data_IF_855357658598
#
_entry.id   IF_855357658598
#
_cell.length_a   1.000
_cell.length_b   1.000
_cell.length_c   1.000
_cell.angle_alpha   90.00
_cell.angle_beta   90.00
_cell.angle_gamma   90.00
#
_symmetry.space_group_name_H-M   'P 1'
#
loop_
_entity.id
_entity.type
_entity.pdbx_description
1 polymer ?
#
# COMPACT_ATOMS: atom_id res chain seq x y z
N UNK A 1 -7.50 19.64 -11.38
CA UNK A 1 -6.04 19.54 -11.20
C UNK A 1 -6.26 19.35 -9.63
N UNK A 2 -6.07 18.36 -8.70
CA UNK A 2 -6.22 18.41 -7.15
C UNK A 2 -4.86 18.97 -6.70
N UNK A 3 -5.13 19.97 -5.82
CA UNK A 3 -3.46 20.26 -5.15
C UNK A 3 -3.25 19.06 -3.90
N UNK A 4 -2.33 18.56 -4.33
CA UNK A 4 -1.62 18.12 -3.20
C UNK A 4 -1.20 18.53 -1.38
N UNK A 5 -2.51 18.16 -0.55
CA UNK A 5 -1.91 18.96 0.50
C UNK A 5 -1.08 17.94 1.15
N UNK A 6 0.34 19.08 1.08
CA UNK A 6 1.61 19.05 2.00
C UNK A 6 1.66 19.08 3.33
N UNK A 7 1.49 17.81 4.12
CA UNK A 7 1.38 17.86 5.14
C UNK A 7 2.54 18.15 6.22
N UNK A 8 3.05 18.99 6.65
CA UNK A 8 4.42 19.54 7.55
C UNK A 8 4.22 18.17 8.42
N UNK A 9 5.00 17.41 8.72
CA UNK A 9 5.15 16.78 9.92
C UNK A 9 6.34 16.97 11.20
N UNK A 10 5.36 17.38 11.96
CA UNK A 10 6.73 17.86 13.07
C UNK A 10 6.69 16.54 13.99
N UNK A 11 7.84 16.68 14.30
CA UNK A 11 8.57 15.60 14.99
C UNK A 11 8.49 15.39 16.68
N UNK A 12 7.14 15.20 16.95
CA UNK A 12 6.94 14.55 18.10
C UNK A 12 5.55 14.03 18.06
N UNK A 13 5.45 12.27 18.04
CA UNK A 13 4.23 11.77 17.88
C UNK A 13 3.42 11.57 16.39
N UNK A 14 3.74 11.08 15.51
CA UNK A 14 3.40 11.01 14.46
C UNK A 14 2.59 9.25 13.69
N UNK A 15 1.52 9.43 14.72
CA UNK A 15 0.40 8.37 14.37
C UNK A 15 -0.25 9.24 12.74
N UNK A 16 0.83 8.52 11.50
CA UNK A 16 1.10 8.72 10.02
C UNK A 16 -0.08 8.04 9.61
N UNK A 17 -1.56 8.09 9.33
CA UNK A 17 -2.77 7.33 8.65
C UNK A 17 -2.62 7.64 7.10
N UNK A 18 -2.10 7.09 6.19
CA UNK A 18 -2.22 7.45 4.78
C UNK A 18 -3.18 7.77 4.63
N UNK A 19 -3.58 9.41 3.92
CA UNK A 19 -5.28 9.10 3.61
C UNK A 19 -5.44 8.51 1.98
N UNK A 20 -6.66 7.75 1.92
CA UNK A 20 -6.76 7.46 0.67
C UNK A 20 -6.72 8.39 -0.70
N UNK A 21 -6.05 8.76 -0.91
CA UNK A 21 -6.34 9.38 -2.75
C UNK A 21 -6.90 8.51 -3.74
N UNK A 22 -8.76 9.21 -3.90
CA UNK A 22 -9.09 8.85 -4.86
C UNK A 22 -9.09 9.13 -6.18
N UNK A 23 -8.50 8.41 -6.84
CA UNK A 23 -7.99 8.65 -8.10
C UNK A 23 -9.06 8.10 -8.74
N UNK A 24 -9.86 8.35 -9.35
CA UNK A 24 -11.15 8.45 -10.06
C UNK A 24 -11.33 7.92 -11.48
N UNK A 25 -10.04 8.31 -11.93
CA UNK A 25 -9.37 7.25 -13.80
C UNK A 25 -9.15 5.81 -13.35
N UNK A 26 -9.25 5.38 -12.20
CA UNK A 26 -8.65 4.20 -12.13
C UNK A 26 -9.53 3.57 -10.59
N UNK A 27 -10.59 2.76 -11.04
CA UNK A 27 -11.44 2.61 -10.13
C UNK A 27 -10.72 1.97 -8.41
N UNK A 28 -9.40 1.48 -8.61
CA UNK A 28 -9.26 1.28 -6.92
C UNK A 28 -8.67 1.93 -6.37
N UNK A 29 -8.33 0.75 -4.74
CA UNK A 29 -7.97 1.79 -3.77
C UNK A 29 -6.12 2.29 -3.86
N UNK A 30 -5.96 3.33 -3.51
CA UNK A 30 -4.50 3.93 -3.67
C UNK A 30 -3.96 4.53 -2.42
N UNK A 31 -3.27 4.70 -1.99
CA UNK A 31 -2.90 5.51 -0.76
C UNK A 31 -1.56 6.03 -1.25
N UNK A 32 -1.32 7.49 -0.99
CA UNK A 32 0.32 7.48 -1.24
C UNK A 32 0.84 9.02 -0.39
N UNK A 33 1.66 9.36 -0.24
CA UNK A 33 2.00 10.65 0.30
C UNK A 33 3.12 11.26 -0.07
N UNK A 34 3.79 12.26 0.39
CA UNK A 34 4.76 12.64 0.16
C UNK A 34 5.63 13.04 1.90
N UNK A 35 6.29 12.68 1.83
CA UNK A 35 7.24 12.58 3.40
C UNK A 35 8.40 13.83 2.95
N UNK A 36 8.77 14.80 3.87
CA UNK A 36 9.52 15.66 4.19
C UNK A 36 10.49 15.00 5.20
N UNK A 37 11.61 14.56 4.51
CA UNK A 37 12.79 14.25 6.30
C UNK A 37 13.75 15.27 6.07
N UNK A 38 14.84 15.47 7.00
CA UNK A 38 15.81 16.49 7.72
C UNK A 38 16.20 16.89 5.80
N UNK A 39 16.56 18.25 5.83
CA UNK A 39 17.11 18.89 4.61
C UNK A 39 18.75 17.86 4.23
N UNK A 40 19.18 16.96 5.35
CA UNK A 40 20.64 16.78 5.36
C UNK A 40 20.83 15.27 4.68
N UNK A 41 19.00 14.48 4.29
CA UNK A 41 19.26 13.16 3.74
C UNK A 41 19.37 13.42 1.71
N UNK A 42 20.27 13.26 1.48
CA UNK A 42 20.94 12.89 -0.23
C UNK A 42 19.57 12.14 -1.03
N UNK A 43 19.43 12.17 -1.82
CA UNK A 43 18.50 11.25 -2.33
C UNK A 43 19.25 9.80 -2.56
N UNK A 44 20.36 9.61 -2.56
CA UNK A 44 20.99 8.46 -2.59
C UNK A 44 20.61 7.95 -1.65
N UNK A 45 20.90 8.32 -0.41
CA UNK A 45 20.84 7.92 1.00
C UNK A 45 19.37 7.46 1.54
N UNK A 46 18.07 7.98 0.96
CA UNK A 46 16.95 8.33 1.12
C UNK A 46 16.49 6.68 0.11
N UNK A 47 17.10 6.41 -1.15
CA UNK A 47 16.54 5.65 -2.39
C UNK A 47 17.42 4.71 -1.58
N UNK A 48 19.03 4.31 -1.18
CA UNK A 48 19.24 2.92 -0.39
C UNK A 48 18.87 2.27 0.45
N UNK A 49 18.57 3.86 1.73
CA UNK A 49 17.73 3.19 2.69
C UNK A 49 16.35 2.14 2.58
N UNK A 50 15.60 3.16 1.64
CA UNK A 50 13.79 2.61 1.00
C UNK A 50 14.49 1.33 0.46
N UNK A 51 15.58 0.76 -0.34
CA UNK A 51 16.02 -0.22 -0.93
C UNK A 51 16.30 -1.33 0.01
N UNK A 52 16.71 -1.24 0.93
CA UNK A 52 16.80 -1.71 2.11
C UNK A 52 15.48 -2.49 3.03
N UNK A 53 14.85 -1.25 2.97
CA UNK A 53 13.23 -1.43 3.80
C UNK A 53 12.70 -2.53 2.82
N UNK A 54 12.39 -2.39 1.73
CA UNK A 54 11.54 -3.01 0.73
C UNK A 54 11.98 -4.64 0.93
N UNK A 55 13.37 -4.96 0.49
CA UNK A 55 14.30 -6.31 1.06
C UNK A 55 13.76 -7.06 2.34
N UNK A 56 13.42 -5.95 3.37
CA UNK A 56 13.37 -6.50 5.03
C UNK A 56 11.72 -6.41 5.22
N UNK A 57 11.25 -5.48 5.24
CA UNK A 57 9.78 -5.68 5.64
C UNK A 57 8.73 -5.78 4.31
N UNK A 58 8.84 -5.15 3.47
CA UNK A 58 7.39 -6.21 2.04
C UNK A 58 7.30 -7.35 1.90
N UNK A 59 6.42 -8.08 2.09
CA UNK A 59 6.14 -9.13 1.95
C UNK A 59 6.22 -9.45 0.72
N UNK A 60 7.37 -10.58 0.04
CA UNK A 60 7.20 -11.31 -1.18
C UNK A 60 6.00 -11.51 -1.74
N UNK A 61 5.39 -11.40 -3.01
CA UNK A 61 4.39 -12.24 -3.68
C UNK A 61 4.99 -13.38 -4.41
N UNK A 62 4.59 -14.39 -4.01
CA UNK A 62 5.06 -15.80 -4.37
C UNK A 62 6.74 -15.96 -4.50
N UNK A 63 7.41 -16.79 -5.27
CA UNK A 63 8.94 -17.30 -5.31
C UNK A 63 10.07 -16.03 -5.87
N UNK A 64 9.47 -15.00 -6.75
CA UNK A 64 10.14 -14.18 -7.34
C UNK A 64 9.50 -12.98 -6.95
N UNK A 65 10.69 -12.52 -5.97
CA UNK A 65 10.18 -10.71 -6.14
C UNK A 65 10.69 -10.35 -7.35
N UNK A 66 9.59 -9.68 -7.73
CA UNK A 66 9.68 -8.97 -8.86
C UNK A 66 9.67 -7.41 -8.06
N UNK A 67 10.87 -6.93 -8.12
CA UNK A 67 10.99 -5.48 -8.03
C UNK A 67 12.06 -4.70 -8.69
N UNK A 68 11.25 -4.19 -9.83
CA UNK A 68 11.98 -2.97 -10.41
C UNK A 68 12.92 -1.88 -9.85
N UNK A 69 14.40 -1.61 -9.61
CA UNK A 69 15.18 -0.59 -9.57
C UNK A 69 15.67 0.34 -10.70
N UNK A 70 15.41 1.39 -10.77
CA UNK A 70 16.12 2.73 -11.12
C UNK A 70 16.65 3.20 -10.15
N UNK A 71 17.87 3.03 -10.43
CA UNK A 71 19.20 4.25 -9.59
C UNK A 71 19.21 5.45 -10.28
N UNK A 72 19.50 5.84 -11.73
CA UNK A 72 19.05 7.12 -11.64
C UNK A 72 18.03 8.02 -11.43
N UNK A 73 16.57 7.54 -11.56
CA UNK A 73 15.72 8.06 -11.06
C UNK A 73 15.35 8.08 -9.84
N UNK A 74 16.00 7.34 -9.06
CA UNK A 74 16.17 6.98 -7.80
C UNK A 74 14.50 6.24 -7.26
N UNK A 75 13.89 5.49 -8.24
CA UNK A 75 12.70 4.58 -8.19
C UNK A 75 13.10 3.51 -8.16
N UNK A 76 12.00 2.90 -6.74
CA UNK A 76 11.39 1.54 -6.96
C UNK A 76 10.34 1.11 -7.22
N UNK A 77 9.99 -0.20 -7.76
CA UNK A 77 8.70 -0.47 -7.46
C UNK A 77 8.91 -1.99 -7.28
N UNK A 78 7.55 -2.25 -6.86
CA UNK A 78 7.75 -3.90 -6.30
C UNK A 78 6.21 -3.93 -5.88
N UNK A 79 5.99 -5.57 -6.45
CA UNK A 79 4.60 -6.01 -6.23
C UNK A 79 4.79 -7.03 -5.02
N UNK A 80 3.83 -6.98 -3.79
CA UNK A 80 3.94 -7.41 -2.58
C UNK A 80 2.95 -8.15 -2.73
N UNK A 81 2.64 -9.16 -1.59
CA UNK A 81 1.49 -10.09 -1.29
C UNK A 81 1.29 -9.67 0.15
N UNK A 82 -0.25 -9.56 0.85
CA UNK A 82 -0.13 -9.78 2.23
C UNK A 82 -1.37 -11.08 2.16
N UNK A 83 -0.98 -12.15 2.84
CA UNK A 83 -1.93 -13.43 3.20
C UNK A 83 -2.43 -12.71 4.62
N UNK A 84 -3.92 -13.33 4.58
CA UNK A 84 -4.71 -12.50 5.77
C UNK A 84 -5.64 -14.15 5.53
N UNK A 85 -6.22 -13.68 6.88
CA UNK A 85 -7.39 -15.32 7.55
C UNK A 85 -8.39 -14.31 8.57
N UNK A 86 -9.45 -13.79 7.53
CA UNK A 86 -10.77 -13.22 8.59
C UNK A 86 -12.20 -13.78 8.71
N UNK A 87 -12.89 -13.23 9.38
CA UNK A 87 -14.00 -14.17 9.14
C UNK A 87 -14.83 -14.56 8.78
N UNK A 88 -14.87 -13.93 7.50
CA UNK A 88 -15.45 -14.05 6.42
C UNK A 88 -14.58 -14.28 4.69
N UNK A 89 -13.43 -14.28 4.79
CA UNK A 89 -12.52 -14.16 3.88
C UNK A 89 -11.54 -14.89 4.05
N UNK A 90 -10.59 -15.63 3.65
CA UNK A 90 -8.73 -15.63 3.60
C UNK A 90 -8.32 -15.72 2.16
N UNK A 91 -7.29 -15.72 1.79
CA UNK A 91 -6.55 -15.53 0.37
C UNK A 91 -5.23 -14.76 0.82
N UNK A 92 -5.42 -13.84 -0.40
CA UNK A 92 -4.24 -13.53 -0.54
C UNK A 92 -4.38 -11.91 -1.10
N UNK A 93 -3.89 -10.69 -0.81
CA UNK A 93 -3.86 -9.77 -1.04
C UNK A 93 -2.58 -8.80 -2.09
N UNK A 94 -2.80 -9.04 -3.12
CA UNK A 94 -1.83 -8.46 -3.84
C UNK A 94 -1.55 -6.75 -4.23
N UNK A 95 -0.61 -6.74 -3.77
CA UNK A 95 -0.22 -5.00 -4.74
C UNK A 95 0.89 -4.18 -4.97
N UNK A 96 1.23 -3.09 -5.83
CA UNK A 96 2.01 -2.67 -6.26
C UNK A 96 2.36 -1.25 -5.14
N UNK A 97 3.78 -1.36 -4.78
CA UNK A 97 4.58 -0.35 -4.24
C UNK A 97 5.53 0.13 -5.25
N UNK A 98 5.20 1.64 -4.37
CA UNK A 98 6.20 2.72 -6.01
C UNK A 98 6.93 3.65 -4.73
N UNK A 99 8.21 4.11 -4.90
CA UNK A 99 8.67 4.91 -4.48
C UNK A 99 9.65 5.40 -5.28
N UNK A 100 9.69 6.59 -4.79
CA UNK A 100 10.88 7.59 -5.42
C UNK A 100 11.42 8.91 -4.43
N UNK A 101 12.74 8.90 -4.30
CA UNK A 101 13.37 9.66 -3.99
C UNK A 101 14.03 11.26 -4.10
N UNK A 102 13.97 12.01 -3.44
CA UNK A 102 14.27 13.95 -3.89
C UNK A 102 15.51 13.90 -2.93
N UNK A 103 16.17 15.30 -3.00
CA UNK A 103 16.80 15.93 -2.15
C UNK A 103 15.77 15.85 -0.78
N UNK A 104 16.25 15.58 0.08
CA UNK A 104 15.50 15.92 1.73
C UNK A 104 13.76 15.25 1.44
N UNK A 105 13.49 14.47 0.56
CA UNK A 105 12.00 13.93 0.70
C UNK A 105 11.79 13.01 -0.29
N UNK A 106 10.74 11.93 0.09
CA UNK A 106 10.40 11.10 -0.77
C UNK A 106 8.84 10.84 -0.88
N UNK A 107 8.39 10.25 -2.26
CA UNK A 107 7.07 10.44 -2.58
C UNK A 107 6.95 8.67 -2.28
N UNK A 108 5.64 8.45 -1.85
CA UNK A 108 5.54 6.31 -2.17
C UNK A 108 4.41 6.29 -2.60
N UNK A 109 3.44 5.13 -2.86
CA UNK A 109 2.29 5.04 -3.24
C UNK A 109 2.07 3.69 -2.80
N UNK A 110 1.26 2.95 -2.21
CA UNK A 110 0.38 1.76 -2.39
C UNK A 110 -0.88 1.90 -3.26
N UNK A 111 -1.14 0.81 -4.49
CA UNK A 111 -2.11 0.50 -5.58
C UNK A 111 -2.22 -0.54 -5.89
N UNK A 112 -3.36 -0.36 -6.42
CA UNK A 112 -3.50 -1.96 -7.50
C UNK A 112 -3.79 -3.22 -6.80
N UNK A 113 -4.64 -2.95 -5.80
CA UNK A 113 -4.92 -3.93 -4.47
C UNK A 113 -6.05 -4.75 -5.19
N UNK A 114 -5.30 -6.27 -5.44
CA UNK A 114 -6.01 -7.27 -6.07
C UNK A 114 -6.13 -8.68 -4.92
N UNK A 115 -7.22 -9.00 -4.82
CA UNK A 115 -7.68 -10.09 -3.84
C UNK A 115 -8.07 -11.05 -4.92
N UNK A 116 -7.38 -12.27 -3.94
CA UNK A 116 -7.39 -13.57 -4.33
C UNK A 116 -7.97 -14.70 -3.36
N UNK A 117 -9.01 -15.42 -3.38
CA UNK A 117 -9.47 -16.11 -2.58
C UNK A 117 -8.47 -17.25 -2.21
N UNK A 118 -8.60 -18.26 -1.48
CA UNK A 118 -8.17 -19.54 -1.01
C UNK A 118 -8.90 -20.57 -2.41
N UNK A 119 -9.91 -20.28 -2.48
CA UNK A 119 -10.62 -21.23 -3.73
C UNK A 119 -11.21 -19.73 -4.88
N UNK A 120 -10.95 -20.78 -6.49
CA UNK A 120 -11.58 -19.89 -7.18
C UNK A 120 -12.77 -19.16 -7.30
N UNK A 121 -13.75 -19.49 -5.88
CA UNK A 121 -14.90 -19.40 -6.39
C UNK A 121 -14.87 -17.80 -4.98
N UNK A 122 -13.84 -17.50 -3.85
CA UNK A 122 -13.97 -16.74 -2.99
C UNK A 122 -12.98 -15.58 -3.94
N UNK A 123 -12.47 -15.08 -4.67
CA UNK A 123 -12.02 -14.13 -5.37
C UNK A 123 -12.84 -12.94 -5.11
N UNK A 124 -12.11 -11.89 -5.00
CA UNK A 124 -13.28 -10.33 -5.10
C UNK A 124 -12.31 -9.80 -6.07
N UNK A 125 -10.90 -9.87 -6.93
CA UNK A 125 -10.33 -9.64 -7.74
C UNK A 125 -10.22 -8.11 -7.51
N UNK A 126 -9.93 -7.14 -8.14
CA UNK A 126 -9.43 -6.03 -8.18
C UNK A 126 -10.65 -4.73 -6.90
N UNK A 127 -9.44 -4.28 -5.36
CA UNK A 127 -10.09 -3.95 -4.81
C UNK A 127 -10.30 -2.69 -4.81
N UNK A 128 -11.95 -1.65 -4.89
CA UNK A 128 -12.33 -0.57 -5.18
C UNK A 128 -12.76 0.47 -3.82
N UNK A 129 -12.86 1.73 -4.13
CA UNK A 129 -13.63 2.17 -2.84
C UNK A 129 -14.97 2.07 -2.58
N UNK A 130 -15.62 1.41 -3.75
CA UNK A 130 -17.34 0.49 -3.68
C UNK A 130 -17.86 0.88 -1.63
N UNK A 131 -18.50 1.39 -1.92
CA UNK A 131 -19.21 1.32 -0.05
C UNK A 131 -19.57 -0.60 -0.08
N UNK A 132 -19.91 -0.72 -1.00
CA UNK A 132 -20.67 -2.39 -1.52
C UNK A 132 -19.72 -3.26 -2.45
N UNK A 133 -19.80 -4.63 -2.50
CA UNK A 133 -19.04 -5.36 -2.99
C UNK A 133 -19.46 -5.37 -4.11
N UNK A 134 -19.29 -5.25 -5.47
CA UNK A 134 -19.84 -4.80 -6.94
C UNK A 134 -20.35 -6.25 -7.04
N UNK A 135 -21.42 -6.14 -7.76
CA UNK A 135 -22.36 -7.21 -8.50
C UNK A 135 -21.35 -8.44 -9.22
N UNK A 136 -20.99 -9.87 -8.70
CA UNK A 136 -20.69 -10.97 -9.63
C UNK A 136 -19.52 -10.76 -8.94
N UNK A 137 -18.75 -10.43 -7.97
CA UNK A 137 -17.74 -10.82 -6.64
C UNK A 137 -18.32 -11.31 -5.90
N UNK A 138 -16.69 -12.12 -5.37
CA UNK A 138 -16.87 -13.00 -3.73
C UNK A 138 -18.02 -14.58 -3.76
N UNK A 139 -18.01 -14.81 -3.29
CA UNK A 139 -18.40 -16.40 -3.07
C UNK A 139 -19.74 -16.13 -3.72
N UNK A 140 -20.31 -16.84 -4.89
CA UNK A 140 -21.26 -16.99 -5.41
C UNK A 140 -22.52 -17.41 -4.79
N UNK A 141 -22.37 -18.63 -3.79
CA UNK A 141 -23.20 -18.80 -2.78
C UNK A 141 -23.90 -18.07 -1.24
N UNK A 142 -22.72 -17.04 -1.49
CA UNK A 142 -23.00 -15.62 -0.40
C UNK A 142 -24.07 -14.80 -0.62
N UNK A 143 -25.46 -14.78 -0.03
CA UNK A 143 -25.95 -13.47 -0.25
C UNK A 143 -25.49 -12.23 0.33
N UNK A 144 -26.27 -10.84 -0.08
CA UNK A 144 -25.57 -9.73 -0.63
C UNK A 144 -25.13 -8.96 1.02
N UNK A 145 -25.37 -9.35 1.82
CA UNK A 145 -25.07 -8.79 3.35
C UNK A 145 -23.32 -9.80 3.98
N UNK A 146 -23.57 -10.62 3.27
CA UNK A 146 -21.97 -11.40 3.78
C UNK A 146 -21.11 -10.88 3.01
N UNK A 147 -21.35 -11.11 1.13
CA UNK A 147 -20.21 -10.34 0.39
C UNK A 147 -19.75 -8.96 0.75
N UNK A 148 -20.96 -8.06 1.45
CA UNK A 148 -20.49 -6.42 2.09
C UNK A 148 -19.61 -6.61 3.17
N UNK A 149 -19.82 -7.65 4.30
CA UNK A 149 -19.46 -7.78 5.31
C UNK A 149 -17.71 -7.62 5.15
N UNK A 150 -17.79 -9.51 4.24
CA UNK A 150 -15.88 -9.46 3.73
C UNK A 150 -15.58 -8.54 3.66
N UNK A 151 -16.05 -7.90 2.05
CA UNK A 151 -15.34 -6.89 1.22
C UNK A 151 -15.05 -5.49 2.09
N UNK A 152 -15.88 -5.13 3.02
CA UNK A 152 -15.03 -4.26 4.28
C UNK A 152 -14.00 -4.68 5.27
N UNK A 153 -14.09 -5.62 5.46
CA UNK A 153 -13.18 -6.56 5.70
C UNK A 153 -11.79 -6.08 5.30
N UNK A 154 -11.86 -6.88 4.17
CA UNK A 154 -10.75 -6.87 3.09
C UNK A 154 -10.26 -5.11 3.29
N UNK A 155 -11.24 -4.43 2.81
CA UNK A 155 -10.64 -3.20 2.81
C UNK A 155 -9.65 -2.60 3.83
N UNK A 156 -10.68 -2.55 5.11
CA UNK A 156 -9.88 -2.16 6.44
C UNK A 156 -8.67 -3.02 6.58
N UNK A 157 -8.69 -4.30 6.20
CA UNK A 157 -6.92 -5.32 6.56
C UNK A 157 -6.08 -4.70 5.59
N UNK A 158 -6.99 -4.08 4.46
CA UNK A 158 -5.63 -3.22 3.56
C UNK A 158 -5.11 -1.75 4.15
N UNK A 159 -6.29 -1.44 4.40
CA UNK A 159 -5.59 -0.06 5.20
C UNK A 159 -5.05 -0.13 6.75
N UNK A 160 -4.79 -1.45 7.19
CA UNK A 160 -4.35 -1.48 8.64
C UNK A 160 -3.18 -1.81 8.08
N UNK A 161 -2.54 -2.86 7.17
CA UNK A 161 -1.41 -2.82 6.78
C UNK A 161 -0.51 -2.26 6.34
N UNK A 162 -0.93 -1.30 5.25
CA UNK A 162 -0.82 -0.22 4.63
C UNK A 162 -0.13 1.01 5.54
N UNK A 163 -0.92 1.29 7.03
CA UNK A 163 -0.30 2.39 8.01
C UNK A 163 0.66 1.97 8.78
N UNK A 164 1.05 0.38 8.92
CA UNK A 164 2.31 -0.26 9.16
C UNK A 164 2.85 -0.29 8.56
N UNK A 165 2.80 -0.23 7.15
CA UNK A 165 4.08 -0.24 6.38
C UNK A 165 4.31 1.23 6.22
N UNK A 166 3.72 2.27 5.79
CA UNK A 166 3.67 3.42 5.87
C UNK A 166 4.44 4.18 6.53
N UNK A 167 4.39 3.64 7.92
CA UNK A 167 4.26 3.76 9.46
C UNK A 167 6.29 3.30 9.69
N UNK A 168 6.57 2.07 9.05
CA UNK A 168 7.81 1.76 9.82
C UNK A 168 8.67 2.14 8.35
N UNK A 169 8.13 2.28 6.99
CA UNK A 169 8.89 3.19 6.22
C UNK A 169 9.49 4.62 6.43
N UNK A 170 8.59 5.02 7.32
CA UNK A 170 9.30 6.24 7.52
C UNK A 170 9.86 6.67 8.99
N UNK A 171 9.20 5.35 9.58
CA UNK A 171 10.80 5.32 10.90
C UNK A 171 11.88 5.20 10.51
N UNK A 172 12.31 4.23 9.16
CA UNK A 172 13.74 3.81 8.92
C UNK A 172 14.42 4.95 7.81
N UNK A 173 13.47 5.79 7.10
CA UNK A 173 13.90 6.81 6.44
C UNK A 173 13.91 7.77 6.96
N UNK A 174 13.20 8.54 8.11
CA UNK A 174 13.74 9.82 8.48
C UNK A 174 14.22 9.59 9.93
N UNK A 175 14.16 8.76 10.53
CA UNK A 175 14.43 8.64 12.51
C UNK A 175 16.10 8.73 12.26
N UNK A 176 16.90 9.62 12.50
CA UNK A 176 18.36 9.82 12.91
C UNK A 176 18.37 8.66 13.95
N UNK A 177 19.38 7.77 13.59
CA UNK A 177 20.28 6.48 13.95
C UNK A 177 21.25 7.56 14.90
#
# INVERSE_FOLDING_TARGET
>A
MQKFQIQRLLVDSIYFYPKPVVDLSKCGIRFAAVVICDSMRTKNALFDAALLWVNTYLPIAGKEATYRVNRDSARITSTSEIIYNLNFSRGSIFFTFRFLAYEGSYNYEFSGFFQEGSDMYSSYGLITYASECPPGLGPYQWGRDRKNQAWNEIKNKIRDVVAALAGSLTGHLCVKK
#
